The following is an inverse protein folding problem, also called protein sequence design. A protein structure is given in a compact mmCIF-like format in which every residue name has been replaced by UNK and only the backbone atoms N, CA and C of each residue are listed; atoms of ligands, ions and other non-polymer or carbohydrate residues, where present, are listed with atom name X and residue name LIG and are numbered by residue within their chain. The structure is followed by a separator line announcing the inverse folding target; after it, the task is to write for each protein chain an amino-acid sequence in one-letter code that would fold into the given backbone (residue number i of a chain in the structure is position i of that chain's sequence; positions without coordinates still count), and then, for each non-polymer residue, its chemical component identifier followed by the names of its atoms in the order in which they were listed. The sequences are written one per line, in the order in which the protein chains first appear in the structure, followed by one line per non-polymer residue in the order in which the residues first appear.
data_IF_149744631863
#
_entry.id   IF_149744631863
#
_cell.length_a   1.000
_cell.length_b   1.000
_cell.length_c   1.000
_cell.angle_alpha   90.00
_cell.angle_beta   90.00
_cell.angle_gamma   90.00
#
_symmetry.space_group_name_H-M   'P 1'
#
loop_
_entity.id
_entity.type
_entity.pdbx_description
1 polymer ?
#
# COMPACT_ATOMS: atom_id res chain seq x y z
N UNK A 1 14.58 13.20 -3.59
CA UNK A 1 14.04 11.94 -3.57
C UNK A 1 13.12 11.79 -4.32
N UNK A 2 12.63 10.48 -4.74
CA UNK A 2 11.43 9.44 -5.54
C UNK A 2 10.76 8.58 -3.91
N UNK A 3 9.59 9.11 -3.88
CA UNK A 3 8.92 8.20 -2.55
C UNK A 3 7.68 7.46 -3.35
N UNK A 4 7.58 6.24 -2.63
CA UNK A 4 6.82 5.47 -3.10
C UNK A 4 5.43 5.34 -2.23
N UNK A 5 4.80 5.25 -1.98
CA UNK A 5 2.85 4.97 -1.52
C UNK A 5 2.47 3.67 -1.58
N UNK A 6 2.41 2.46 -0.25
CA UNK A 6 1.50 1.51 -1.13
C UNK A 6 0.12 1.69 -1.05
N UNK A 7 -0.38 1.51 -2.14
CA UNK A 7 -1.85 1.39 -3.15
C UNK A 7 -2.47 -0.12 -2.93
N UNK A 8 -3.83 -0.08 -2.30
CA UNK A 8 -4.39 -1.62 -2.86
C UNK A 8 -6.03 -0.71 -3.31
N UNK A 9 -6.59 -1.35 -3.98
CA UNK A 9 -7.71 -0.78 -5.01
C UNK A 9 -8.71 -1.83 -5.14
N UNK A 10 -9.93 -1.79 -4.71
CA UNK A 10 -11.05 -3.08 -5.55
C UNK A 10 -11.88 -1.97 -5.86
N UNK A 11 -11.98 -2.00 -7.38
CA UNK A 11 -12.64 -1.45 -8.43
C UNK A 11 -13.81 -2.25 -9.03
N UNK A 12 -14.51 -1.78 -9.70
CA UNK A 12 -15.60 -2.52 -10.08
C UNK A 12 -15.94 -1.02 -11.17
N UNK A 13 -17.32 -1.19 -12.52
CA UNK A 13 -17.52 -0.10 -13.28
C UNK A 13 -18.68 0.69 -12.56
N UNK A 14 -19.17 0.15 -11.12
CA UNK A 14 -20.39 0.53 -10.33
C UNK A 14 -19.72 0.68 -9.10
N UNK A 15 -20.67 1.18 -7.98
CA UNK A 15 -20.09 1.09 -6.75
C UNK A 15 -20.42 0.05 -6.19
N UNK A 16 -21.89 -0.30 -6.34
CA UNK A 16 -22.57 -1.38 -6.40
C UNK A 16 -21.54 -2.96 -6.47
N UNK A 17 -20.79 -2.92 -7.66
CA UNK A 17 -20.56 -4.03 -7.96
C UNK A 17 -18.84 -3.98 -7.27
N UNK A 18 -18.46 -2.93 -7.17
CA UNK A 18 -17.09 -2.87 -6.42
C UNK A 18 -17.28 -3.52 -4.77
N UNK A 19 -18.30 -2.63 -4.37
CA UNK A 19 -19.08 -3.15 -2.66
C UNK A 19 -18.69 -4.71 -2.59
N UNK A 20 -20.02 -5.11 -3.95
CA UNK A 20 -19.78 -6.94 -4.24
C UNK A 20 -18.42 -7.61 -4.27
N UNK A 21 -17.74 -6.99 -4.54
CA UNK A 21 -16.28 -7.58 -5.13
C UNK A 21 -15.55 -7.54 -3.65
N UNK A 22 -15.62 -6.25 -2.86
CA UNK A 22 -15.31 -6.20 -1.35
C UNK A 22 -15.82 -6.88 -0.61
N UNK A 23 -17.25 -7.44 -1.01
CA UNK A 23 -17.83 -8.43 0.66
C UNK A 23 -17.33 -9.85 -0.08
N UNK A 24 -17.24 -9.77 -1.57
CA UNK A 24 -16.40 -11.26 -1.65
C UNK A 24 -14.87 -11.57 -1.06
N UNK A 25 -14.11 -10.61 -1.28
CA UNK A 25 -13.23 -10.65 -0.87
C UNK A 25 -13.23 -10.75 0.76
N UNK A 26 -13.62 -9.91 1.58
CA UNK A 26 -13.97 -10.28 3.00
C UNK A 26 -14.55 -11.75 3.30
N UNK A 27 -15.34 -12.25 2.64
CA UNK A 27 -16.17 -13.61 2.96
C UNK A 27 -14.96 -14.44 2.57
N UNK A 28 -13.99 -14.44 2.18
CA UNK A 28 -12.78 -15.48 1.90
C UNK A 28 -11.61 -15.02 2.94
N UNK A 29 -11.77 -14.20 3.59
CA UNK A 29 -10.50 -13.27 4.43
C UNK A 29 -10.86 -13.71 6.21
N UNK A 30 -9.54 -15.04 6.50
CA UNK A 30 -9.21 -15.90 7.90
C UNK A 30 -8.48 -14.69 8.52
N UNK A 31 -9.32 -14.41 9.37
CA UNK A 31 -8.24 -13.47 10.69
C UNK A 31 -7.68 -14.02 11.26
N UNK A 32 -7.42 -15.72 11.75
CA UNK A 32 -6.34 -16.08 12.41
C UNK A 32 -5.23 -16.45 11.49
N UNK A 33 -4.96 -16.52 9.95
CA UNK A 33 -4.10 -16.28 9.16
C UNK A 33 -3.53 -15.03 9.37
N UNK A 34 -4.55 -13.94 9.37
CA UNK A 34 -3.79 -12.95 9.63
C UNK A 34 -2.92 -12.47 10.90
N UNK A 35 -3.53 -13.15 11.91
CA UNK A 35 -2.78 -13.40 13.21
C UNK A 35 -1.34 -13.67 13.09
N UNK A 36 -1.36 -14.99 12.66
CA UNK A 36 -0.07 -15.33 12.23
C UNK A 36 1.24 -14.53 11.28
N UNK A 37 0.36 -14.09 10.34
CA UNK A 37 1.07 -13.07 9.79
C UNK A 37 1.65 -11.95 10.57
N UNK A 38 1.17 -11.28 11.49
CA UNK A 38 1.13 -10.00 12.23
C UNK A 38 2.24 -10.83 13.11
N UNK A 39 2.65 -12.07 13.79
CA UNK A 39 3.15 -12.94 14.76
C UNK A 39 4.57 -12.79 14.21
N UNK A 40 4.67 -13.44 13.04
CA UNK A 40 6.14 -13.05 11.92
C UNK A 40 6.42 -11.38 11.69
N UNK A 41 5.67 -10.62 11.82
CA UNK A 41 5.96 -9.39 11.54
C UNK A 41 6.59 -8.97 13.10
N UNK A 42 6.35 -8.85 13.65
CA UNK A 42 6.13 -8.85 15.27
C UNK A 42 6.59 -9.20 16.31
N UNK A 43 6.92 -10.55 16.20
CA UNK A 43 7.48 -10.96 16.95
C UNK A 43 6.18 -12.00 18.17
N UNK A 44 5.12 -11.23 18.33
CA UNK A 44 4.17 -10.87 19.34
C UNK A 44 2.94 -12.22 18.96
N UNK A 45 2.80 -13.16 19.69
CA UNK A 45 1.38 -14.14 19.59
C UNK A 45 0.81 -13.57 20.62
N UNK A 46 -0.53 -12.57 19.40
CA UNK A 46 -1.89 -12.30 20.28
C UNK A 46 -2.55 -13.37 20.87
N UNK A 47 -2.75 -14.64 20.56
CA UNK A 47 -3.50 -15.55 21.02
C UNK A 47 -3.15 -16.16 22.15
N UNK A 48 -2.24 -15.22 22.64
CA UNK A 48 -1.79 -15.16 24.17
C UNK A 48 -2.47 -13.94 24.99
N UNK A 49 -2.64 -13.09 24.74
CA UNK A 49 -3.06 -11.74 25.24
C UNK A 49 -4.97 -11.68 24.97
N UNK A 50 -5.30 -11.53 26.35
CA UNK A 50 -6.51 -10.85 26.27
C UNK A 50 -6.86 -9.67 25.94
N UNK A 51 -8.07 -9.11 25.48
CA UNK A 51 -8.34 -8.02 24.54
C UNK A 51 -7.93 -6.88 24.86
N UNK A 52 -8.29 -6.41 26.77
CA UNK A 52 -8.04 -5.27 27.04
C UNK A 52 -6.60 -5.48 27.32
N UNK A 53 -5.73 -6.22 27.34
CA UNK A 53 -4.34 -6.22 27.57
C UNK A 53 -3.24 -5.34 26.40
N UNK A 54 -2.95 -4.38 27.18
CA UNK A 54 -2.01 -3.30 25.75
C UNK A 54 -0.15 -4.64 25.62
N UNK A 55 -0.30 -4.51 24.26
CA UNK A 55 1.04 -5.11 24.23
C UNK A 55 1.98 -4.44 24.45
N UNK A 56 3.38 -5.26 24.86
CA UNK A 56 4.63 -4.70 24.65
C UNK A 56 5.08 -4.08 23.25
N UNK A 57 5.96 -3.41 23.58
CA UNK A 57 6.33 -1.67 22.78
C UNK A 57 7.81 -2.66 22.44
N UNK A 58 7.84 -3.67 22.36
CA UNK A 58 9.56 -3.93 22.66
C UNK A 58 9.41 -5.50 21.28
N UNK A 59 9.35 -4.82 20.66
CA UNK A 59 9.10 -6.57 18.95
C UNK A 59 10.17 -6.50 18.19
N UNK A 60 10.70 -7.79 17.61
CA UNK A 60 11.74 -7.67 16.81
C UNK A 60 11.45 -7.25 15.26
N UNK A 61 10.17 -6.58 14.99
CA UNK A 61 9.61 -6.15 13.86
C UNK A 61 8.90 -5.22 13.38
N UNK A 62 7.87 -4.65 12.91
CA UNK A 62 7.08 -3.88 12.72
C UNK A 62 6.59 -2.89 13.79
N UNK A 63 7.02 -1.92 14.30
CA UNK A 63 6.67 -1.40 15.74
C UNK A 63 5.59 -0.31 14.88
N UNK A 64 5.51 0.12 14.23
CA UNK A 64 4.10 0.51 13.50
C UNK A 64 2.96 -0.25 14.00
N UNK A 65 2.87 -1.55 14.47
CA UNK A 65 1.91 -2.59 14.30
C UNK A 65 1.55 -2.53 15.74
N UNK A 66 2.24 -2.17 16.38
CA UNK A 66 2.22 -2.49 18.36
C UNK A 66 1.86 -0.97 18.64
N UNK A 67 1.91 0.34 17.72
CA UNK A 67 1.33 1.09 18.58
C UNK A 67 0.25 1.56 17.89
N UNK A 68 -0.45 2.88 18.49
CA UNK A 68 -1.65 3.65 17.61
C UNK A 68 -0.80 4.29 17.10
N UNK A 69 -1.73 4.77 15.93
CA UNK A 69 -1.69 5.61 14.95
C UNK A 69 -1.91 6.98 15.12
N UNK A 70 -2.81 7.33 16.11
CA UNK A 70 -2.41 8.98 17.17
C UNK A 70 -1.69 9.75 16.90
N UNK A 71 -0.22 8.98 17.11
CA UNK A 71 0.56 9.39 17.67
C UNK A 71 0.96 10.19 18.93
N UNK A 72 -0.39 8.95 19.89
CA UNK A 72 -0.09 8.90 21.63
C UNK A 72 1.17 8.26 21.98
N UNK A 73 1.81 7.41 21.16
CA UNK A 73 2.73 6.68 21.82
C UNK A 73 2.09 5.47 22.78
N UNK A 74 1.31 5.45 22.60
CA UNK A 74 0.38 4.22 23.41
C UNK A 74 0.76 2.89 22.52
N UNK A 75 0.52 1.85 23.09
CA UNK A 75 0.67 0.34 22.64
C UNK A 75 -1.01 0.08 22.25
N UNK A 76 -1.37 -0.52 21.39
CA UNK A 76 -2.48 -0.86 21.03
C UNK A 76 -2.47 -1.89 21.77
N UNK A 77 -4.17 -2.48 22.64
CA UNK A 77 -4.38 -3.90 22.55
C UNK A 77 -4.62 -5.08 22.07
N UNK A 78 -4.72 -5.91 22.35
CA UNK A 78 -4.92 -7.46 21.70
C UNK A 78 -6.00 -7.52 20.41
N UNK A 79 -7.07 -6.69 21.28
CA UNK A 79 -8.22 -6.43 21.04
C UNK A 79 -8.15 -4.82 20.05
N UNK A 80 -7.61 -4.51 20.01
CA UNK A 80 -8.03 -3.59 18.67
C UNK A 80 -6.68 -4.21 17.86
N UNK A 81 -5.49 -5.16 17.85
CA UNK A 81 -5.79 -5.85 16.93
C UNK A 81 -6.24 -6.46 16.29
N UNK A 82 -7.04 -7.61 16.90
CA UNK A 82 -7.92 -7.98 16.10
C UNK A 82 -8.83 -7.66 15.17
N UNK A 83 -9.73 -6.06 15.94
CA UNK A 83 -10.39 -5.39 15.21
C UNK A 83 -9.87 -4.87 14.12
N UNK A 84 -8.35 -4.45 14.05
CA UNK A 84 -7.86 -3.87 13.23
C UNK A 84 -7.54 -4.78 11.87
N UNK A 85 -7.17 -6.30 12.12
CA UNK A 85 -6.76 -7.06 11.20
C UNK A 85 -7.87 -8.07 10.50
N UNK A 86 -9.09 -8.21 11.30
CA UNK A 86 -10.21 -8.94 10.70
C UNK A 86 -10.80 -8.57 9.73
N UNK A 87 -10.42 -7.00 8.75
CA UNK A 87 -10.65 -6.60 7.47
C UNK A 87 -9.45 -6.94 6.20
N UNK A 88 -10.45 -7.45 4.98
CA UNK A 88 -9.56 -7.07 4.03
C UNK A 88 -8.65 -5.82 3.77
N UNK A 89 -9.30 -4.53 4.02
CA UNK A 89 -9.05 -3.41 4.06
C UNK A 89 -7.79 -3.42 5.54
N UNK A 90 -7.35 -4.29 6.43
CA UNK A 90 -6.52 -3.87 7.03
C UNK A 90 -5.25 -3.16 6.63
N UNK A 91 -4.44 -2.53 7.62
CA UNK A 91 -3.10 -1.87 7.48
C UNK A 91 -2.78 -0.71 7.85
N UNK A 92 -1.92 0.33 7.09
CA UNK A 92 -1.78 1.47 7.11
C UNK A 92 -1.50 1.79 5.95
N UNK A 93 -1.43 1.27 4.65
CA UNK A 93 -1.64 1.63 3.07
C UNK A 93 -2.84 2.60 2.99
N UNK A 94 -2.62 3.08 1.86
CA UNK A 94 -3.84 3.63 1.00
C UNK A 94 -4.68 2.74 0.44
N UNK A 95 -5.94 2.34 0.74
CA UNK A 95 -6.49 1.66 0.42
C UNK A 95 -8.20 2.32 0.00
N UNK A 96 -8.17 1.91 -1.36
CA UNK A 96 -9.42 2.70 -2.28
C UNK A 96 -10.22 1.29 -2.57
N UNK A 97 -12.00 1.44 -2.51
CA UNK A 97 -12.78 1.01 -3.19
C UNK A 97 -13.65 1.86 -4.06
N UNK A 98 -14.24 1.71 -5.04
CA UNK A 98 -15.17 2.56 -5.74
C UNK A 98 -15.12 2.27 -7.36
N UNK A 99 -15.34 3.33 -7.79
CA UNK A 99 -15.69 3.07 -9.01
C UNK A 99 -14.13 3.86 -9.76
N UNK A 100 -14.04 3.71 -11.67
CA UNK A 100 -12.65 4.27 -11.41
C UNK A 100 -12.24 5.80 -11.45
N UNK A 101 -13.60 6.31 -11.59
CA UNK A 101 -13.35 7.58 -11.12
C UNK A 101 -13.02 7.96 -10.12
N UNK A 102 -13.91 7.49 -8.88
CA UNK A 102 -13.70 7.94 -7.44
C UNK A 102 -12.46 7.85 -6.95
N UNK A 103 -11.63 6.26 -7.45
CA UNK A 103 -10.41 5.66 -7.15
C UNK A 103 -9.50 6.93 -7.78
N UNK A 104 -9.42 7.19 -9.04
CA UNK A 104 -8.73 8.38 -9.47
C UNK A 104 -9.10 9.37 -8.84
N UNK A 105 -10.11 10.03 -8.39
CA UNK A 105 -9.96 11.82 -7.53
C UNK A 105 -9.10 11.22 -6.10
N UNK A 106 -9.29 10.09 -5.76
CA UNK A 106 -8.59 9.66 -4.60
C UNK A 106 -7.08 9.92 -4.65
N UNK A 107 -6.47 9.29 -5.68
CA UNK A 107 -5.38 9.05 -6.14
C UNK A 107 -4.78 10.51 -6.65
N UNK A 108 -5.25 11.27 -7.07
CA UNK A 108 -5.08 12.85 -7.47
C UNK A 108 -4.56 13.80 -6.28
N UNK A 109 -5.79 13.70 -5.20
CA UNK A 109 -5.72 14.18 -3.82
C UNK A 109 -4.64 13.55 -3.04
N UNK A 110 -4.71 12.40 -3.08
CA UNK A 110 -3.86 11.97 -2.10
C UNK A 110 -2.30 12.39 -2.52
N UNK A 111 -1.92 12.56 -4.12
CA UNK A 111 -0.63 13.07 -4.45
C UNK A 111 -0.22 14.09 -4.57
N UNK A 112 -1.84 15.07 -4.37
CA UNK A 112 -1.65 16.14 -3.86
C UNK A 112 -0.84 16.51 -2.83
N UNK A 113 -1.59 16.08 -1.33
CA UNK A 113 -1.19 16.63 -0.20
C UNK A 113 0.24 15.76 0.28
N UNK A 114 0.40 14.13 -0.55
CA UNK A 114 1.74 13.55 0.64
C UNK A 114 2.68 13.98 0.01
N UNK A 115 2.77 14.22 -1.73
CA UNK A 115 3.75 14.87 -2.51
C UNK A 115 4.56 13.20 -2.98
N UNK A 116 3.81 12.44 -2.66
CA UNK A 116 4.08 11.04 -3.15
C UNK A 116 4.77 10.95 -4.68
N UNK A 117 6.06 10.17 -5.16
CA UNK A 117 6.64 10.26 -6.34
C UNK A 117 5.81 9.09 -7.57
N UNK A 118 4.54 8.39 -6.71
CA UNK A 118 4.47 7.15 -7.18
C UNK A 118 3.74 6.17 -6.17
N UNK A 119 3.27 5.15 -6.71
CA UNK A 119 2.57 3.97 -6.12
C UNK A 119 3.18 2.48 -6.21
N UNK A 120 3.05 1.80 -4.71
CA UNK A 120 3.47 0.46 -5.42
C UNK A 120 2.00 -0.53 -5.11
N UNK A 121 1.36 -0.78 -5.89
CA UNK A 121 0.14 -1.45 -6.03
C UNK A 121 0.64 -2.64 -5.41
N UNK A 122 -0.29 -3.23 -4.21
CA UNK A 122 -0.02 -4.40 -3.66
C UNK A 122 -1.56 -5.24 -4.08
N UNK A 123 -1.63 -6.38 -4.54
CA UNK A 123 -2.72 -7.20 -5.21
C UNK A 123 -3.17 -7.44 -4.26
N UNK A 124 -4.58 -7.96 -3.94
CA UNK A 124 -5.32 -8.54 -2.80
C UNK A 124 -5.79 -9.62 -4.07
N UNK A 125 -5.77 -10.30 -4.65
CA UNK A 125 -5.83 -11.20 -5.62
C UNK A 125 -4.89 -11.04 -7.18
N UNK A 126 -4.53 -11.96 -7.14
CA UNK A 126 -3.69 -12.21 -8.68
C UNK A 126 -4.22 -12.95 -9.39
N UNK A 127 -4.19 -12.74 -10.84
CA UNK A 127 -3.81 -11.51 -11.29
C UNK A 127 -4.72 -10.67 -11.57
N UNK A 128 -6.24 -10.98 -10.61
CA UNK A 128 -7.91 -10.32 -11.04
C UNK A 128 -7.20 -8.72 -10.59
N UNK A 129 -6.82 -8.06 -9.03
CA UNK A 129 -7.01 -6.86 -8.61
C UNK A 129 -5.73 -5.73 -9.58
N UNK A 130 -4.65 -6.66 -10.68
CA UNK A 130 -4.06 -6.04 -11.52
C UNK A 130 -4.43 -5.95 -12.78
N UNK A 131 -5.44 -6.90 -13.16
CA UNK A 131 -6.17 -6.74 -14.22
C UNK A 131 -7.23 -5.52 -14.07
N UNK A 132 -7.84 -5.48 -13.33
CA UNK A 132 -8.82 -4.19 -12.60
C UNK A 132 -8.19 -2.94 -12.72
N UNK A 133 -6.94 -3.12 -12.49
CA UNK A 133 -5.84 -1.73 -12.22
C UNK A 133 -5.44 -1.14 -13.66
N UNK A 134 -5.40 -2.04 -14.67
CA UNK A 134 -5.25 -1.93 -15.85
C UNK A 134 -6.05 -2.11 -17.11
N UNK A 135 -7.33 -2.35 -16.30
CA UNK A 135 -8.53 -2.38 -17.27
C UNK A 135 -8.94 -0.82 -16.91
N UNK A 136 -9.35 -0.72 -15.56
CA UNK A 136 -10.40 0.15 -15.28
C UNK A 136 -9.83 1.70 -14.87
N UNK A 137 -8.35 1.49 -13.75
CA UNK A 137 -8.14 2.81 -13.19
C UNK A 137 -6.53 3.53 -14.22
N UNK A 138 -6.25 2.77 -15.05
CA UNK A 138 -5.36 3.48 -16.15
C UNK A 138 -5.48 4.51 -16.66
N UNK A 139 -6.85 3.76 -17.61
CA UNK A 139 -7.32 4.83 -18.69
C UNK A 139 -8.37 6.17 -17.51
N UNK A 140 -9.11 5.98 -16.28
CA UNK A 140 -8.95 6.81 -15.57
C UNK A 140 -7.94 8.03 -15.27
N UNK A 141 -6.80 7.25 -14.69
CA UNK A 141 -5.77 8.10 -14.52
C UNK A 141 -5.57 8.88 -15.55
N UNK A 142 -5.00 8.61 -17.03
CA UNK A 142 -4.91 8.60 -18.33
C UNK A 142 -5.51 10.00 -18.88
N UNK A 143 -6.84 9.74 -18.94
CA UNK A 143 -7.80 11.33 -19.23
C UNK A 143 -7.56 12.30 -17.25
N UNK A 144 -6.96 12.34 -16.63
CA UNK A 144 -6.55 13.32 -15.49
C UNK A 144 -5.12 13.83 -16.01
N UNK A 145 -3.90 12.64 -16.74
CA UNK A 145 -2.48 13.13 -17.26
C UNK A 145 -2.03 12.83 -15.95
N UNK A 146 -2.48 11.91 -14.91
CA UNK A 146 -1.69 11.30 -14.09
C UNK A 146 -1.25 9.89 -14.44
N UNK A 147 -1.38 9.14 -15.39
CA UNK A 147 -0.22 8.44 -16.10
C UNK A 147 -0.10 8.65 -17.27
N UNK A 148 1.06 7.86 -17.43
CA UNK A 148 1.78 7.93 -18.80
C UNK A 148 0.77 7.34 -20.21
N UNK A 149 0.52 7.65 -21.43
CA UNK A 149 -0.08 7.00 -22.79
C UNK A 149 1.02 6.80 -23.32
N UNK A 150 2.08 6.66 -23.22
CA UNK A 150 3.23 6.20 -24.09
C UNK A 150 4.50 5.61 -23.70
N UNK A 151 4.85 4.42 -24.07
CA UNK A 151 6.17 3.76 -23.34
C UNK A 151 7.29 4.79 -23.41
N UNK A 152 8.27 4.72 -22.20
CA UNK A 152 9.19 5.16 -22.22
C UNK A 152 10.78 4.78 -22.57
N UNK A 153 11.50 4.93 -23.33
CA UNK A 153 12.70 4.22 -23.53
C UNK A 153 13.55 4.09 -22.92
N UNK A 154 14.83 3.70 -23.08
CA UNK A 154 16.13 3.83 -21.93
C UNK A 154 15.25 2.73 -20.52
N UNK A 155 16.76 2.53 -19.74
CA UNK A 155 17.05 1.90 -18.54
C UNK A 155 15.57 2.19 -17.64
N UNK A 156 15.71 1.98 -16.61
CA UNK A 156 14.55 1.67 -15.38
C UNK A 156 15.19 3.49 -14.62
N UNK A 157 16.35 3.31 -14.92
CA UNK A 157 17.49 4.69 -14.23
C UNK A 157 16.45 5.83 -14.72
N UNK A 158 16.99 6.15 -16.19
CA UNK A 158 16.99 7.32 -16.95
C UNK A 158 15.24 7.57 -16.74
N UNK A 159 14.22 6.58 -16.85
CA UNK A 159 12.89 6.79 -16.54
C UNK A 159 12.83 7.24 -15.63
N UNK A 160 12.97 7.12 -14.62
CA UNK A 160 12.53 7.04 -13.21
C UNK A 160 13.74 8.90 -12.37
N UNK A 161 14.15 9.17 -13.18
CA UNK A 161 15.01 10.71 -12.94
C UNK A 161 14.93 11.31 -13.63
N UNK A 162 15.14 12.66 -13.19
CA UNK A 162 14.83 13.83 -13.10
C UNK A 162 15.51 14.34 -14.30
N UNK A 163 16.74 14.16 -14.72
CA UNK A 163 18.01 14.10 -15.86
C UNK A 163 18.26 13.27 -17.15
N UNK A 164 17.01 12.52 -16.63
CA UNK A 164 17.29 11.28 -17.43
C UNK A 164 18.61 10.60 -17.55
N UNK A 165 19.56 10.35 -16.68
CA UNK A 165 20.78 9.59 -16.80
C UNK A 165 20.44 7.99 -16.18
N UNK A 166 21.48 7.35 -17.13
CA UNK A 166 21.08 5.73 -17.09
C UNK A 166 22.20 5.35 -15.87
N UNK A 167 23.41 6.82 -15.27
CA UNK A 167 24.03 6.09 -14.14
C UNK A 167 23.76 7.20 -13.01
N UNK A 168 24.11 6.77 -11.65
CA UNK A 168 24.17 7.27 -10.49
C UNK A 168 24.53 8.80 -10.51
N UNK A 169 24.19 9.71 -9.86
CA UNK A 169 24.39 11.03 -9.90
C UNK A 169 26.04 10.98 -9.12
N UNK A 170 26.86 11.59 -9.56
CA UNK A 170 28.49 11.73 -8.88
C UNK A 170 28.14 12.02 -7.93
N UNK A 171 27.13 12.76 -6.61
CA UNK A 171 27.02 12.68 -5.36
C UNK A 171 26.96 11.44 -4.81
N UNK A 172 26.29 10.16 -5.44
CA UNK A 172 25.68 9.31 -4.89
C UNK A 172 27.24 8.43 -4.65
N UNK A 173 26.69 7.26 -3.29
CA UNK A 173 28.22 6.68 -3.30
C UNK A 173 28.65 5.85 -3.70
N UNK A 174 27.20 5.31 -4.66
CA UNK A 174 27.90 3.70 -5.65
C UNK A 174 28.55 4.85 -6.57
N UNK A 175 28.51 6.29 -6.89
CA UNK A 175 29.71 6.87 -7.91
C UNK A 175 31.01 6.99 -7.66
N UNK A 176 31.15 6.33 -6.40
CA UNK A 176 33.13 6.49 -6.20
C UNK A 176 33.36 5.35 -6.25
N UNK A 177 32.86 4.19 -6.57
CA UNK A 177 33.34 3.38 -7.36
C UNK A 177 33.78 2.81 -8.48
N UNK A 178 33.38 4.25 -9.28
CA UNK A 178 33.31 4.39 -11.02
C UNK A 178 34.89 4.58 -11.18
N UNK A 179 35.48 3.19 -12.19
CA UNK A 179 37.24 2.98 -12.25
C UNK A 179 36.66 3.79 -13.32
N UNK A 180 38.13 4.74 -14.55
CA UNK A 180 38.10 5.04 -14.95
C UNK A 180 38.19 4.48 -16.31
#
# INVERSE_FOLDING_TARGET
MKSLTVLRIVTAPTAIEAQKKYDSLQSNYHLQAQLVSYAGDTGIDISRYADNEALSTHTEGMTSYVMKPDGSGKPLTAGEVRQRFANVTRGSDLILVGTPEHIADKIEEHARISGTSGYMLNPLISPGSLNDFVELIIPALQKRGLYRTTAQSGTLRSRLSADGSDRLPSSAHGASFRFA
#
